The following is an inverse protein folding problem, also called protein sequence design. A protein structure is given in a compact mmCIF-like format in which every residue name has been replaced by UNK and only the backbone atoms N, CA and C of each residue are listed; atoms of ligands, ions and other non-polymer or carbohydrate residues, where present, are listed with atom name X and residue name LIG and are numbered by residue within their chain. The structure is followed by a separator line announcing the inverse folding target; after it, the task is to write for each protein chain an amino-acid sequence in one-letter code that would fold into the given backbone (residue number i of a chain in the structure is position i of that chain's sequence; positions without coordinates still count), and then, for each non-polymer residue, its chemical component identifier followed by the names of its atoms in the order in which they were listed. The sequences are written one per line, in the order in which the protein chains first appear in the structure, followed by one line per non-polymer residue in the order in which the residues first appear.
data_IF_009242155580
#
_entry.id   IF_009242155580
#
_cell.length_a   1.000
_cell.length_b   1.000
_cell.length_c   1.000
_cell.angle_alpha   90.00
_cell.angle_beta   90.00
_cell.angle_gamma   90.00
#
_symmetry.space_group_name_H-M   'P 1'
#
loop_
_entity.id
_entity.type
_entity.pdbx_description
1 polymer ?
#
# COMPACT_ATOMS: atom_id res chain seq x y z
N UNK A 1 41.86 -25.17 57.71
CA UNK A 1 42.04 -24.03 58.05
C UNK A 1 41.36 -23.27 56.83
N UNK A 2 40.15 -23.36 56.88
CA UNK A 2 39.54 -22.55 55.67
C UNK A 2 39.42 -21.24 55.64
N UNK A 3 39.18 -20.80 54.71
CA UNK A 3 38.84 -19.00 54.46
C UNK A 3 38.20 -19.05 53.56
N UNK A 4 36.64 -18.81 53.39
CA UNK A 4 35.41 -18.14 52.49
C UNK A 4 35.76 -16.78 52.24
N UNK A 5 35.69 -16.57 51.27
CA UNK A 5 35.63 -15.15 50.50
C UNK A 5 34.37 -15.37 49.78
N UNK A 6 33.41 -14.25 50.50
CA UNK A 6 31.80 -14.04 49.39
C UNK A 6 32.30 -13.39 48.70
N UNK A 7 31.89 -13.28 47.35
CA UNK A 7 31.74 -12.52 46.57
C UNK A 7 29.89 -12.26 46.02
N UNK A 8 29.91 -10.86 46.31
CA UNK A 8 29.00 -9.67 46.54
C UNK A 8 27.73 -10.18 44.82
N UNK A 9 26.52 -10.49 45.20
CA UNK A 9 26.01 -10.46 44.14
C UNK A 9 25.56 -9.36 43.53
N UNK A 10 26.42 -8.35 42.74
CA UNK A 10 25.07 -7.14 42.13
C UNK A 10 24.65 -6.99 40.68
N UNK A 11 23.23 -7.66 40.83
CA UNK A 11 22.65 -7.67 40.02
C UNK A 11 21.77 -6.05 39.44
N UNK A 12 22.59 -5.65 38.39
CA UNK A 12 22.10 -4.71 37.70
C UNK A 12 21.05 -5.24 37.02
N UNK A 13 19.59 -4.10 37.37
CA UNK A 13 18.57 -4.37 36.81
C UNK A 13 18.12 -3.23 35.34
N UNK A 14 18.53 -4.19 34.51
CA UNK A 14 17.92 -3.45 32.85
C UNK A 14 16.33 -2.28 33.50
N UNK A 15 16.84 -1.01 33.07
CA UNK A 15 15.47 0.03 33.12
C UNK A 15 14.30 -0.47 32.01
N UNK A 16 13.19 -0.44 32.91
CA UNK A 16 12.09 -1.26 32.28
C UNK A 16 11.94 0.35 31.25
N UNK A 17 11.72 0.41 30.17
CA UNK A 17 11.19 1.43 28.68
C UNK A 17 9.74 2.39 29.74
N UNK A 18 10.20 3.36 29.49
CA UNK A 18 9.60 4.38 29.96
C UNK A 18 8.29 4.59 28.85
N UNK A 19 7.27 4.48 29.03
CA UNK A 19 5.51 4.35 28.39
C UNK A 19 5.85 6.50 28.27
N UNK A 20 6.05 6.58 26.79
CA UNK A 20 6.20 7.75 26.06
C UNK A 20 4.53 8.05 26.38
N UNK A 21 4.45 9.12 27.20
CA UNK A 21 2.98 9.67 27.29
C UNK A 21 2.42 10.81 26.05
N UNK A 22 1.15 10.68 25.84
CA UNK A 22 0.49 12.12 25.47
C UNK A 22 1.23 12.17 23.63
N UNK A 23 0.49 11.65 22.56
CA UNK A 23 -0.03 11.59 21.49
C UNK A 23 -1.57 11.57 21.19
N UNK A 24 -2.41 12.12 20.43
CA UNK A 24 -3.71 12.12 20.53
C UNK A 24 -4.47 10.65 20.56
N UNK A 25 -4.85 10.39 20.96
CA UNK A 25 -5.79 8.84 21.30
C UNK A 25 -5.40 8.10 20.06
N UNK A 26 -4.84 7.22 19.55
CA UNK A 26 -5.04 6.39 18.27
C UNK A 26 -6.50 6.44 18.27
N UNK A 27 -7.17 6.51 16.82
CA UNK A 27 -8.77 6.29 16.77
C UNK A 27 -9.18 5.08 16.31
N UNK A 28 -9.42 3.85 17.84
CA UNK A 28 -9.66 2.74 17.49
C UNK A 28 -10.88 2.75 16.78
N UNK A 29 -10.71 1.54 15.99
CA UNK A 29 -11.80 0.91 15.43
C UNK A 29 -12.93 0.59 16.19
N UNK A 30 -13.17 0.20 17.45
CA UNK A 30 -14.21 0.19 18.37
C UNK A 30 -15.20 1.59 19.04
N UNK A 31 -13.93 2.13 19.10
CA UNK A 31 -14.63 4.05 19.15
C UNK A 31 -15.15 4.58 18.28
N UNK A 32 -14.80 4.05 16.51
CA UNK A 32 -15.77 4.85 15.72
C UNK A 32 -16.70 4.04 15.38
N UNK A 33 -16.99 2.97 15.80
CA UNK A 33 -18.28 2.29 15.69
C UNK A 33 -19.02 2.64 16.74
N UNK A 34 -18.60 2.91 18.03
CA UNK A 34 -19.99 3.19 19.15
C UNK A 34 -20.45 4.73 18.80
N UNK A 35 -19.85 5.56 17.98
CA UNK A 35 -20.58 6.93 18.07
C UNK A 35 -21.36 7.06 17.03
N UNK A 36 -21.58 6.07 16.30
CA UNK A 36 -22.76 5.53 15.11
C UNK A 36 -24.26 5.01 15.55
N UNK A 37 -23.65 4.45 16.80
CA UNK A 37 -25.24 3.95 17.52
C UNK A 37 -25.74 4.42 18.63
N UNK A 38 -25.18 5.72 18.35
CA UNK A 38 -26.26 6.67 19.42
C UNK A 38 -27.67 7.69 18.55
N UNK A 39 -27.37 7.48 18.03
CA UNK A 39 -28.55 8.57 16.97
C UNK A 39 -29.35 7.52 16.60
N UNK A 40 -30.38 7.10 17.23
CA UNK A 40 -31.86 6.35 16.83
C UNK A 40 -31.96 5.64 17.82
N UNK A 41 -32.97 6.21 18.63
CA UNK A 41 -34.07 5.47 19.68
C UNK A 41 -35.45 6.73 19.81
N UNK A 42 -36.29 6.61 19.05
CA UNK A 42 -37.68 6.73 19.23
C UNK A 42 -38.79 5.61 18.16
N UNK A 43 -39.66 5.21 18.66
CA UNK A 43 -40.51 4.52 18.14
C UNK A 43 -41.43 3.38 17.29
N UNK A 44 -41.67 2.30 17.62
CA UNK A 44 -41.98 1.39 16.63
C UNK A 44 -43.13 1.48 15.32
N UNK A 45 -42.47 0.89 14.28
CA UNK A 45 -44.20 0.74 13.65
C UNK A 45 -43.17 -0.51 12.70
N UNK A 46 -43.61 -2.00 12.28
CA UNK A 46 -43.53 -3.05 11.24
C UNK A 46 -43.43 -2.40 10.12
N UNK A 47 -42.83 -2.84 9.26
CA UNK A 47 -42.99 -2.85 7.71
C UNK A 47 -41.95 -3.27 7.01
N UNK A 48 -41.51 -3.61 6.04
CA UNK A 48 -40.96 -4.56 5.03
C UNK A 48 -40.02 -4.45 4.51
N UNK A 49 -38.99 -5.29 4.66
CA UNK A 49 -37.38 -4.71 3.60
C UNK A 49 -37.93 -4.64 2.67
N UNK A 50 -37.86 -3.70 2.01
CA UNK A 50 -37.37 -3.28 0.53
C UNK A 50 -36.27 -2.55 0.42
N UNK A 51 -35.26 -3.39 0.03
CA UNK A 51 -33.84 -2.52 0.11
C UNK A 51 -34.26 -1.65 -1.00
N UNK A 52 -34.23 -0.41 -1.02
CA UNK A 52 -33.77 0.66 -2.44
C UNK A 52 -32.70 0.90 -2.60
N UNK A 53 -31.80 -0.21 -3.39
CA UNK A 53 -30.57 0.17 -4.50
C UNK A 53 -30.74 1.77 -5.02
N UNK A 54 -30.93 3.08 -4.49
CA UNK A 54 -30.96 4.11 -4.96
C UNK A 54 -29.84 4.09 -5.77
N UNK A 55 -30.30 4.49 -6.90
CA UNK A 55 -29.28 4.96 -8.85
C UNK A 55 -27.98 6.00 -8.17
N UNK A 56 -26.93 5.40 -8.75
CA UNK A 56 -26.06 6.89 -8.35
C UNK A 56 -26.33 8.07 -8.74
N UNK A 57 -27.42 8.19 -9.56
CA UNK A 57 -27.67 9.86 -10.21
C UNK A 57 -28.22 10.47 -9.17
N UNK A 58 -29.05 10.28 -7.04
CA UNK A 58 -29.58 10.87 -6.39
C UNK A 58 -29.04 11.70 -5.73
N UNK A 59 -27.45 11.56 -5.77
CA UNK A 59 -26.35 12.31 -5.24
C UNK A 59 -26.43 13.91 -5.01
N UNK A 60 -27.21 14.92 -3.96
CA UNK A 60 -27.03 15.93 -4.15
C UNK A 60 -25.73 16.41 -4.88
N UNK A 61 -25.90 18.14 -5.86
CA UNK A 61 -25.06 18.40 -5.97
C UNK A 61 -23.66 18.78 -4.97
N UNK A 62 -22.39 18.94 -5.46
CA UNK A 62 -21.37 19.22 -4.91
C UNK A 62 -21.43 20.40 -4.05
N UNK A 63 -21.82 20.47 -2.70
CA UNK A 63 -21.46 21.28 -2.26
C UNK A 63 -20.22 22.61 -2.17
N UNK A 64 -20.12 24.07 -2.32
CA UNK A 64 -19.10 25.16 -2.75
C UNK A 64 -18.45 24.40 -1.49
N UNK A 65 -16.77 24.21 -1.61
CA UNK A 65 -15.46 24.34 -1.02
C UNK A 65 -16.25 25.38 0.10
N UNK A 66 -15.69 24.37 1.56
CA UNK A 66 -15.99 25.08 2.92
C UNK A 66 -14.43 25.79 2.70
N UNK A 67 -14.22 27.11 3.51
CA UNK A 67 -12.94 27.29 3.76
C UNK A 67 -12.08 26.61 4.33
N UNK A 68 -12.22 25.56 4.93
CA UNK A 68 -11.25 24.57 5.50
C UNK A 68 -10.64 23.52 4.54
N UNK A 69 -11.67 23.29 3.23
CA UNK A 69 -10.93 22.34 2.45
C UNK A 69 -10.57 23.00 1.20
N UNK A 70 -10.26 24.27 1.84
CA UNK A 70 -9.26 25.03 0.37
C UNK A 70 -7.48 24.75 0.79
N UNK A 71 -7.47 24.02 2.16
CA UNK A 71 -6.12 24.01 2.41
C UNK A 71 -5.83 22.44 1.47
N UNK A 72 -6.49 21.93 1.65
CA UNK A 72 -6.39 20.47 0.86
C UNK A 72 -6.18 20.66 -0.64
N UNK A 73 -6.49 21.69 -1.56
CA UNK A 73 -6.55 21.93 -2.78
C UNK A 73 -5.46 22.02 -3.09
N UNK A 74 -5.24 22.04 -4.39
CA UNK A 74 -3.55 22.10 -5.17
C UNK A 74 -4.26 21.75 -6.12
N UNK A 75 -3.52 22.60 -7.65
CA UNK A 75 -3.56 22.42 -8.94
C UNK A 75 -3.29 20.73 -9.57
N UNK A 76 -3.67 20.16 -10.07
CA UNK A 76 -3.26 18.81 -10.44
C UNK A 76 -2.02 18.99 -11.20
N UNK A 77 -1.25 18.46 -11.78
CA UNK A 77 -0.43 18.12 -12.91
C UNK A 77 -0.42 17.38 -14.04
N UNK A 78 -1.42 16.62 -14.03
CA UNK A 78 -1.54 15.33 -14.80
C UNK A 78 -2.81 15.78 -15.25
N UNK A 79 -2.98 16.51 -16.36
CA UNK A 79 -4.10 17.06 -16.91
C UNK A 79 -4.09 17.89 -18.24
N UNK A 80 -5.04 17.39 -19.28
CA UNK A 80 -4.93 18.86 -20.36
C UNK A 80 -6.24 19.58 -20.78
N UNK A 81 -6.06 20.71 -20.69
CA UNK A 81 -7.26 21.41 -20.65
C UNK A 81 -8.07 21.82 -22.41
N UNK A 82 -9.24 20.95 -22.56
CA UNK A 82 -9.83 21.05 -23.66
C UNK A 82 -11.30 22.93 -23.28
N UNK A 83 -11.76 22.77 -24.83
CA UNK A 83 -12.76 23.98 -25.34
C UNK A 83 -14.12 23.66 -24.37
N UNK A 84 -14.82 25.13 -23.75
CA UNK A 84 -15.83 24.96 -22.75
C UNK A 84 -15.61 24.16 -21.27
N UNK A 85 -14.80 24.78 -20.84
CA UNK A 85 -13.82 24.52 -19.25
C UNK A 85 -13.84 22.77 -19.05
N UNK A 86 -13.58 22.02 -20.28
CA UNK A 86 -13.82 20.44 -20.33
C UNK A 86 -11.99 19.91 -19.83
N UNK A 87 -11.34 19.22 -19.05
CA UNK A 87 -10.15 18.93 -19.31
C UNK A 87 -10.15 16.89 -19.53
N UNK A 88 -9.19 16.58 -19.71
CA UNK A 88 -8.84 15.25 -19.52
C UNK A 88 -7.70 15.34 -18.68
N UNK A 89 -8.37 14.40 -17.73
CA UNK A 89 -6.87 13.45 -16.76
C UNK A 89 -5.86 13.12 -17.20
N UNK A 90 -4.78 12.97 -16.97
CA UNK A 90 -4.27 12.35 -17.95
C UNK A 90 -2.92 11.12 -16.25
N UNK A 91 -3.85 11.52 -15.61
CA UNK A 91 -2.58 10.29 -14.25
C UNK A 91 -2.92 9.31 -14.50
N UNK A 92 -3.79 8.46 -14.56
CA UNK A 92 -4.01 7.12 -14.72
C UNK A 92 -4.90 6.67 -16.06
N UNK A 93 -5.08 5.26 -16.37
CA UNK A 93 -5.33 4.72 -17.58
C UNK A 93 -7.04 5.00 -18.22
N UNK A 94 -7.70 5.16 -17.32
CA UNK A 94 -8.79 5.90 -17.15
C UNK A 94 -9.11 7.12 -17.77
N UNK A 95 -8.38 8.12 -17.69
CA UNK A 95 -8.33 9.08 -18.73
C UNK A 95 -9.40 9.97 -18.67
N UNK A 96 -9.72 10.38 -17.36
CA UNK A 96 -11.59 10.51 -17.32
C UNK A 96 -11.69 12.35 -17.87
N UNK A 97 -12.77 12.43 -18.78
CA UNK A 97 -13.22 13.92 -19.16
C UNK A 97 -14.13 14.47 -18.49
N UNK A 98 -13.34 15.19 -17.68
CA UNK A 98 -14.02 15.87 -16.73
C UNK A 98 -14.45 17.45 -17.06
N UNK A 99 -16.34 17.67 -16.95
CA UNK A 99 -16.64 18.87 -17.12
C UNK A 99 -16.75 20.02 -15.99
N UNK A 100 -16.77 21.28 -15.99
CA UNK A 100 -16.85 22.08 -14.74
C UNK A 100 -17.38 21.84 -13.65
N UNK A 101 -17.16 21.55 -12.74
CA UNK A 101 -17.75 21.11 -11.12
C UNK A 101 -17.99 19.83 -11.25
N UNK A 102 -17.42 18.83 -11.85
CA UNK A 102 -17.31 17.68 -12.12
C UNK A 102 -16.23 17.02 -11.47
N UNK A 103 -15.98 15.75 -11.07
CA UNK A 103 -14.89 14.84 -10.33
C UNK A 103 -14.67 13.16 -11.45
N UNK A 104 -13.34 13.59 -10.99
CA UNK A 104 -13.03 11.92 -12.27
C UNK A 104 -13.08 11.30 -10.93
N UNK A 105 -13.33 9.75 -11.48
CA UNK A 105 -13.64 8.56 -11.16
C UNK A 105 -12.98 8.13 -9.94
N UNK A 106 -12.00 8.45 -9.24
CA UNK A 106 -11.29 8.68 -8.11
C UNK A 106 -12.04 9.53 -7.06
N UNK A 107 -12.41 10.62 -7.45
CA UNK A 107 -13.30 11.20 -6.47
C UNK A 107 -12.52 12.42 -5.71
N UNK A 108 -11.62 11.72 -6.02
CA UNK A 108 -10.06 12.53 -5.08
C UNK A 108 -9.79 14.10 -6.03
N UNK A 109 -10.16 14.59 -7.46
CA UNK A 109 -10.15 15.72 -8.48
C UNK A 109 -11.20 16.22 -9.10
N UNK A 110 -11.19 17.22 -9.13
CA UNK A 110 -12.29 18.02 -9.54
C UNK A 110 -11.74 19.24 -10.47
N UNK A 111 -12.88 19.50 -11.82
CA UNK A 111 -12.55 20.58 -12.15
C UNK A 111 -13.10 22.20 -12.05
N UNK A 112 -12.13 22.72 -11.93
CA UNK A 112 -12.53 23.79 -11.53
C UNK A 112 -12.47 25.41 -13.10
N UNK A 113 -13.78 25.09 -13.45
CA UNK A 113 -13.60 26.55 -14.76
C UNK A 113 -12.46 26.67 -15.94
N UNK A 114 -12.43 24.60 -16.19
CA UNK A 114 -11.31 24.39 -16.98
C UNK A 114 -9.82 23.86 -16.26
N UNK A 115 -9.30 24.18 -14.87
CA UNK A 115 -8.72 24.04 -14.38
C UNK A 115 -8.94 22.85 -13.55
N UNK A 116 -7.84 21.64 -13.72
CA UNK A 116 -8.07 20.87 -12.59
C UNK A 116 -7.35 20.81 -11.22
N UNK A 117 -7.96 20.12 -10.06
CA UNK A 117 -7.77 20.34 -9.08
C UNK A 117 -7.67 18.53 -8.18
N UNK A 118 -6.67 18.23 -7.27
CA UNK A 118 -6.31 17.66 -6.12
C UNK A 118 -7.06 17.93 -5.13
N UNK A 119 -8.04 17.62 -4.75
CA UNK A 119 -8.66 17.79 -3.22
C UNK A 119 -7.97 17.25 -2.04
N UNK A 120 -6.79 16.36 -2.00
CA UNK A 120 -6.07 15.68 -1.21
C UNK A 120 -5.17 15.83 -0.66
N UNK A 121 -4.37 16.67 -1.27
CA UNK A 121 -3.32 17.48 -0.55
C UNK A 121 -3.23 17.51 0.17
N UNK A 122 -2.10 17.02 1.44
CA UNK A 122 -2.01 17.07 3.09
C UNK A 122 -3.55 16.94 3.75
N UNK A 123 -4.31 16.27 2.99
CA UNK A 123 -5.52 15.55 3.56
C UNK A 123 -5.41 14.21 4.25
N UNK A 124 -4.68 14.01 5.16
CA UNK A 124 -4.33 12.75 5.25
C UNK A 124 -5.66 11.82 6.41
N UNK A 125 -5.97 10.78 5.80
CA UNK A 125 -7.53 10.16 6.91
C UNK A 125 -6.69 8.85 7.60
N UNK A 126 -5.36 8.57 6.88
CA UNK A 126 -5.04 7.42 8.03
C UNK A 126 -3.28 7.15 7.72
N UNK A 127 -3.12 7.43 9.22
CA UNK A 127 -1.43 7.82 9.48
C UNK A 127 -1.13 6.41 11.18
N UNK A 128 -0.20 5.85 10.10
CA UNK A 128 0.23 4.58 11.60
C UNK A 128 1.68 4.36 11.27
N UNK A 129 2.47 4.14 11.96
CA UNK A 129 3.88 3.53 12.52
C UNK A 129 3.55 2.12 11.96
N UNK A 130 4.19 1.17 10.92
CA UNK A 130 3.83 0.03 10.53
C UNK A 130 5.52 -0.70 10.43
N UNK A 131 5.93 -1.72 10.85
CA UNK A 131 6.90 -2.23 10.16
C UNK A 131 7.19 -2.03 8.50
N UNK A 132 8.22 -2.06 7.64
CA UNK A 132 8.43 -2.24 6.72
C UNK A 132 7.96 -3.91 6.09
N UNK A 133 8.16 -4.87 6.51
CA UNK A 133 7.53 -5.87 6.40
C UNK A 133 5.68 -5.93 5.66
N UNK A 134 5.43 -5.23 6.72
CA UNK A 134 3.44 -5.12 6.66
C UNK A 134 3.33 -4.17 5.32
N UNK A 135 4.36 -4.03 4.59
CA UNK A 135 4.26 -3.15 3.25
C UNK A 135 4.57 -4.32 2.11
N UNK A 136 4.58 -5.35 2.51
CA UNK A 136 5.55 -6.04 1.87
C UNK A 136 6.25 -5.81 0.98
N UNK A 137 7.47 -5.08 1.67
CA UNK A 137 8.79 -4.69 1.36
C UNK A 137 9.77 -5.62 1.89
N UNK A 138 10.95 -6.55 1.55
CA UNK A 138 11.36 -7.73 2.29
C UNK A 138 12.76 -7.58 1.63
N UNK A 139 12.97 -7.05 0.56
CA UNK A 139 13.92 -6.12 0.39
C UNK A 139 14.74 -5.11 -0.09
N UNK A 140 13.47 -4.39 1.29
CA UNK A 140 13.98 -2.90 1.57
C UNK A 140 13.57 -2.71 2.46
N UNK A 141 15.45 -2.46 3.43
CA UNK A 141 15.43 -2.01 4.56
C UNK A 141 14.59 -2.95 5.95
N UNK A 142 15.10 -4.37 5.68
CA UNK A 142 13.91 -5.29 6.60
C UNK A 142 14.13 -4.80 8.10
N UNK A 143 13.73 -5.24 9.26
CA UNK A 143 13.54 -4.55 10.20
C UNK A 143 13.24 -3.32 10.85
N UNK A 144 13.10 -2.34 9.89
CA UNK A 144 12.79 -0.72 10.18
C UNK A 144 11.10 -0.45 10.27
N UNK A 145 10.60 0.80 10.97
CA UNK A 145 9.37 0.94 10.97
C UNK A 145 9.47 2.03 9.25
N UNK A 146 8.24 2.16 9.36
CA UNK A 146 7.50 2.95 8.09
C UNK A 146 6.48 3.96 8.47
N UNK A 147 6.81 5.28 8.55
CA UNK A 147 5.75 5.99 8.61
C UNK A 147 4.38 6.33 7.39
N UNK A 148 3.51 5.46 7.62
CA UNK A 148 2.42 5.21 6.70
C UNK A 148 0.89 6.11 6.72
N UNK A 149 0.89 6.63 5.42
CA UNK A 149 0.03 7.64 5.41
C UNK A 149 -0.90 7.53 3.99
N UNK A 150 -2.23 8.05 4.05
CA UNK A 150 -3.34 7.33 3.27
C UNK A 150 -4.60 8.74 2.79
N UNK A 151 -4.88 9.18 1.72
CA UNK A 151 -5.50 10.61 1.35
C UNK A 151 -6.85 9.34 1.64
N UNK A 152 -8.32 9.70 0.85
CA UNK A 152 -9.35 9.17 0.72
C UNK A 152 -9.20 9.09 -1.05
N UNK A 153 -9.71 7.68 -1.28
CA UNK A 153 -10.07 7.39 -2.75
C UNK A 153 -9.59 6.62 -3.47
N UNK A 154 -9.59 6.28 -4.67
CA UNK A 154 -8.85 4.94 -5.74
C UNK A 154 -9.34 4.74 -6.69
N UNK A 155 -8.21 4.88 -8.16
CA UNK A 155 -8.82 5.20 -8.96
C UNK A 155 -9.35 3.31 -9.84
N UNK A 156 -9.51 2.26 -8.94
CA UNK A 156 -10.07 1.27 -9.10
C UNK A 156 -10.94 0.70 -7.64
N UNK A 157 -11.78 -0.08 -8.21
CA UNK A 157 -12.83 -0.40 -7.27
C UNK A 157 -12.86 -1.97 -7.29
N UNK A 158 -11.31 -2.58 -6.19
CA UNK A 158 -11.61 -4.07 -6.29
C UNK A 158 -12.51 -4.82 -5.33
N UNK A 159 -13.60 -5.74 -5.68
CA UNK A 159 -14.33 -6.06 -4.41
C UNK A 159 -14.10 -6.63 -3.56
N UNK A 160 -12.64 -6.88 -3.26
CA UNK A 160 -12.28 -7.51 -2.00
C UNK A 160 -11.48 -6.67 -1.45
N UNK A 161 -11.56 -4.98 -1.37
CA UNK A 161 -10.90 -4.04 -1.19
C UNK A 161 -10.80 -4.10 0.37
N UNK A 162 -9.77 -4.53 1.13
CA UNK A 162 -9.31 -4.61 2.44
C UNK A 162 -10.05 -3.02 3.26
N UNK A 163 -9.69 -2.02 2.93
CA UNK A 163 -9.36 -0.65 2.95
C UNK A 163 -10.36 0.38 2.09
N UNK A 164 -11.82 -0.56 2.01
CA UNK A 164 -12.92 0.22 1.16
C UNK A 164 -13.47 1.20 2.14
N UNK A 165 -13.11 1.51 3.44
CA UNK A 165 -14.03 2.58 4.21
C UNK A 165 -13.02 3.63 3.66
N UNK A 166 -11.85 3.94 3.46
CA UNK A 166 -10.99 5.20 2.79
C UNK A 166 -11.19 5.12 1.70
N UNK A 167 -10.99 3.90 0.86
CA UNK A 167 -10.71 3.87 -0.93
C UNK A 167 -11.78 4.12 -2.01
N UNK A 168 -13.05 3.44 -1.56
CA UNK A 168 -14.50 4.09 -2.06
C UNK A 168 -14.78 4.99 -1.45
N UNK A 169 -14.43 5.94 -1.04
CA UNK A 169 -15.42 7.44 -0.73
C UNK A 169 -14.59 8.54 -1.14
N UNK A 170 -15.26 9.73 -0.79
CA UNK A 170 -15.15 11.48 -1.33
C UNK A 170 -14.07 11.29 -0.16
N UNK A 171 -13.53 12.37 -0.18
CA UNK A 171 -12.63 12.88 0.69
C UNK A 171 -12.88 13.65 1.85
N UNK A 172 -14.28 14.22 1.55
CA UNK A 172 -15.41 14.80 2.41
C UNK A 172 -16.14 13.72 3.29
N UNK A 173 -16.02 12.95 2.82
CA UNK A 173 -17.04 11.39 3.78
C UNK A 173 -16.29 10.96 5.30
N UNK A 174 -14.79 11.04 5.11
CA UNK A 174 -13.90 10.33 6.10
C UNK A 174 -13.42 11.99 6.85
N UNK A 175 -12.85 12.06 7.94
CA UNK A 175 -12.57 12.17 8.91
C UNK A 175 -10.64 12.15 8.52
N UNK A 176 -10.17 13.20 7.99
CA UNK A 176 -9.03 13.84 7.63
C UNK A 176 -8.29 15.25 8.78
N UNK A 177 -6.71 14.93 8.71
CA UNK A 177 -6.23 15.51 9.53
C UNK A 177 -5.00 16.39 8.69
N UNK A 178 -4.68 17.60 8.68
CA UNK A 178 -3.98 18.77 8.22
C UNK A 178 -2.68 18.15 8.15
N UNK A 179 -2.16 17.42 7.51
CA UNK A 179 -0.64 17.24 7.30
C UNK A 179 0.48 17.75 6.42
N UNK A 180 0.73 18.47 6.17
CA UNK A 180 1.43 19.34 5.16
C UNK A 180 3.01 18.68 4.67
N UNK A 181 3.43 18.50 3.71
CA UNK A 181 4.39 17.61 3.51
C UNK A 181 5.74 17.38 4.67
N UNK A 182 6.77 18.53 4.99
CA UNK A 182 7.32 18.88 6.15
C UNK A 182 6.71 18.33 7.08
N UNK A 183 5.51 18.24 8.01
CA UNK A 183 5.31 17.75 9.36
C UNK A 183 5.05 16.24 9.02
N UNK A 184 5.16 15.85 7.95
CA UNK A 184 4.79 13.72 7.56
C UNK A 184 6.33 13.92 7.48
N UNK A 185 7.57 14.34 7.69
CA UNK A 185 8.61 13.68 7.53
C UNK A 185 9.29 14.44 8.71
N UNK A 186 9.04 15.38 9.18
CA UNK A 186 9.37 15.68 10.89
C UNK A 186 8.44 14.58 11.57
N UNK A 187 7.07 13.87 11.35
CA UNK A 187 6.54 12.69 12.55
C UNK A 187 7.49 11.43 11.78
N UNK A 188 7.52 11.15 10.92
CA UNK A 188 8.60 9.90 10.50
C UNK A 188 10.08 10.05 11.34
N UNK A 189 10.21 11.46 11.44
CA UNK A 189 11.70 11.07 12.02
C UNK A 189 11.53 11.24 13.62
N UNK A 190 10.81 12.24 13.99
CA UNK A 190 10.38 11.94 15.43
C UNK A 190 10.33 10.56 15.71
N UNK A 191 9.01 9.75 14.94
CA UNK A 191 8.78 8.16 15.13
C UNK A 191 10.21 6.83 15.02
N UNK A 192 11.37 7.77 14.70
CA UNK A 192 12.34 6.87 14.23
C UNK A 192 12.12 6.13 12.80
N UNK A 193 11.46 6.37 11.93
CA UNK A 193 10.74 5.99 10.64
C UNK A 193 12.03 5.91 9.66
N UNK A 194 12.80 5.23 9.20
CA UNK A 194 13.33 5.84 8.10
C UNK A 194 13.22 6.06 6.74
N UNK A 195 11.87 5.57 6.76
CA UNK A 195 10.80 5.47 5.43
C UNK A 195 9.57 6.62 5.92
N UNK A 196 8.95 6.86 5.08
CA UNK A 196 7.43 7.39 4.82
C UNK A 196 7.02 6.20 3.40
N UNK A 197 5.58 5.75 3.74
CA UNK A 197 5.32 4.70 3.12
C UNK A 197 3.48 5.45 2.38
N UNK A 198 3.48 5.47 1.59
CA UNK A 198 2.22 6.13 0.88
C UNK A 198 1.27 5.08 0.56
N UNK A 199 0.12 4.48 1.16
CA UNK A 199 -0.46 3.10 1.13
C UNK A 199 -1.75 3.01 1.98
N UNK A 200 -1.95 1.56 2.16
CA UNK A 200 -3.67 1.95 1.95
C UNK A 200 -4.78 1.81 1.42
N UNK A 201 -5.04 3.61 0.69
CA UNK A 201 -5.82 4.03 -0.49
C UNK A 201 -4.63 3.66 -1.87
N UNK A 202 -4.83 4.54 -2.65
CA UNK A 202 -4.34 4.57 -4.16
C UNK A 202 -3.53 5.76 -3.82
N UNK A 203 -2.04 5.76 -3.54
CA UNK A 203 -1.10 6.46 -3.97
C UNK A 203 -1.24 7.68 -5.22
N UNK A 204 -1.20 6.60 -6.35
CA UNK A 204 -1.59 7.51 -7.56
C UNK A 204 -2.70 8.77 -7.82
N UNK A 205 -3.59 8.74 -6.63
CA UNK A 205 -4.66 9.74 -6.91
C UNK A 205 -4.20 11.16 -6.20
N UNK A 206 -3.45 10.64 -5.22
CA UNK A 206 -2.43 12.12 -4.25
C UNK A 206 -0.93 12.15 -4.65
N UNK A 207 -0.82 12.19 -5.86
CA UNK A 207 0.32 12.19 -6.76
C UNK A 207 1.47 13.32 -6.09
N UNK A 208 0.53 14.58 -6.25
CA UNK A 208 0.85 15.88 -5.68
C UNK A 208 1.31 15.98 -4.57
N UNK A 209 0.69 15.30 -3.54
CA UNK A 209 1.34 14.99 -1.71
C UNK A 209 2.20 13.93 -1.89
N UNK A 210 2.24 13.19 -2.39
CA UNK A 210 3.28 12.18 -2.70
C UNK A 210 4.34 12.85 -3.19
N UNK A 211 4.68 13.28 -4.02
CA UNK A 211 5.74 13.79 -4.58
C UNK A 211 6.44 15.45 -3.51
N UNK A 212 5.78 15.93 -3.00
CA UNK A 212 6.18 17.33 -2.09
C UNK A 212 6.49 16.34 -0.78
N UNK A 213 5.74 15.86 -0.62
CA UNK A 213 6.17 14.80 0.91
C UNK A 213 7.41 14.16 0.82
N UNK A 214 7.54 13.36 -0.28
CA UNK A 214 8.69 12.57 -1.03
C UNK A 214 10.03 13.59 -1.03
N UNK A 215 10.24 14.74 -1.23
CA UNK A 215 10.87 15.89 -1.18
C UNK A 215 11.14 16.11 -0.13
N UNK A 216 10.56 16.83 0.60
CA UNK A 216 10.54 17.39 1.80
C UNK A 216 10.99 15.70 3.29
N UNK A 217 10.72 14.95 2.41
CA UNK A 217 11.86 13.87 3.35
C UNK A 217 12.59 13.30 3.04
N UNK A 218 13.07 13.47 1.96
CA UNK A 218 14.49 13.22 1.04
C UNK A 218 15.83 14.80 2.07
N UNK A 219 14.98 15.55 2.05
CA UNK A 219 15.62 17.09 2.48
C UNK A 219 16.03 16.48 4.15
N UNK A 220 15.13 15.73 4.35
CA UNK A 220 15.41 15.16 6.19
C UNK A 220 16.56 13.88 6.17
N UNK A 221 16.54 13.37 5.29
CA UNK A 221 17.06 11.89 5.10
C UNK A 221 16.43 10.83 4.87
N UNK A 222 14.85 11.18 5.57
CA UNK A 222 14.01 10.19 5.28
C UNK A 222 13.97 9.56 3.87
N UNK A 223 13.33 8.21 4.07
CA UNK A 223 13.13 8.25 2.42
C UNK A 223 11.92 7.62 2.49
N UNK A 224 11.56 7.74 0.80
CA UNK A 224 9.95 7.28 0.16
C UNK A 224 9.50 5.61 -0.54
N UNK A 225 8.45 5.18 0.45
CA UNK A 225 7.99 3.84 -0.48
C UNK A 225 6.58 4.31 -1.02
N UNK A 226 6.21 3.47 -2.16
CA UNK A 226 4.89 3.53 -2.76
C UNK A 226 4.41 1.94 -2.56
N UNK A 227 2.86 1.97 -2.06
CA UNK A 227 2.32 0.97 -2.20
C UNK A 227 1.33 0.71 -2.90
N UNK A 228 1.01 0.38 -3.98
CA UNK A 228 0.33 1.01 -5.26
C UNK A 228 -0.28 -0.57 -6.01
N UNK A 229 -1.73 -0.11 -7.02
CA UNK A 229 -2.02 -0.60 -7.74
C UNK A 229 -1.44 -0.50 -9.07
N UNK A 230 -0.58 0.17 -9.25
CA UNK A 230 0.05 0.63 -10.50
C UNK A 230 -0.30 0.77 -11.50
N UNK A 231 -1.75 1.56 -11.33
CA UNK A 231 -2.63 1.99 -12.40
C UNK A 231 -2.35 3.00 -12.65
N UNK A 232 -1.33 3.56 -13.44
CA UNK A 232 -0.64 4.62 -13.53
C UNK A 232 -0.15 5.16 -15.11
N UNK A 233 -0.41 6.12 -15.57
CA UNK A 233 0.17 6.45 -16.77
C UNK A 233 1.54 6.45 -16.49
N UNK A 234 2.30 6.21 -17.91
CA UNK A 234 4.01 6.43 -17.78
C UNK A 234 4.67 7.44 -17.89
N UNK A 235 4.17 8.77 -18.10
CA UNK A 235 4.44 9.92 -17.57
C UNK A 235 4.22 10.34 -16.27
N UNK A 236 2.86 10.22 -15.41
CA UNK A 236 2.61 10.14 -13.97
C UNK A 236 3.62 9.26 -13.14
N UNK A 237 3.90 7.92 -13.89
CA UNK A 237 4.99 7.38 -13.22
C UNK A 237 6.34 7.93 -12.94
N UNK A 238 6.55 7.86 -14.23
CA UNK A 238 8.29 8.32 -14.24
C UNK A 238 8.28 9.65 -13.38
N UNK A 239 7.72 11.03 -13.43
CA UNK A 239 7.62 11.54 -12.47
C UNK A 239 6.87 11.73 -10.96
N UNK A 240 6.24 10.73 -10.76
CA UNK A 240 5.71 10.59 -9.18
C UNK A 240 6.76 9.68 -8.59
N UNK A 241 6.95 8.51 -9.07
CA UNK A 241 7.72 7.28 -8.85
C UNK A 241 9.25 7.58 -8.88
N UNK A 242 9.83 8.38 -10.11
CA UNK A 242 11.04 9.04 -10.05
C UNK A 242 11.64 9.37 -8.63
N UNK A 243 10.79 9.79 -7.90
CA UNK A 243 10.78 10.24 -6.37
C UNK A 243 11.01 9.38 -5.51
N UNK A 244 10.71 7.96 -5.56
CA UNK A 244 10.40 7.14 -4.58
C UNK A 244 11.74 5.88 -4.72
N UNK A 245 12.29 5.58 -3.29
CA UNK A 245 13.07 4.95 -3.41
C UNK A 245 12.81 3.32 -3.64
N UNK A 246 11.63 2.32 -3.20
CA UNK A 246 10.90 1.58 -3.58
C UNK A 246 9.99 1.71 -4.17
N UNK A 247 9.17 0.76 -4.85
CA UNK A 247 7.82 0.64 -5.29
C UNK A 247 7.59 -0.54 -5.09
N UNK A 248 6.28 -1.04 -4.59
CA UNK A 248 5.60 -2.45 -4.18
C UNK A 248 4.51 -2.19 -4.94
N UNK A 249 4.15 -3.06 -6.30
CA UNK A 249 3.01 -2.81 -7.00
C UNK A 249 2.00 -4.51 -6.57
N UNK A 250 0.60 -3.94 -6.15
CA UNK A 250 -0.33 -5.29 -6.30
C UNK A 250 -0.69 -5.19 -7.16
N UNK A 251 0.23 -6.72 -8.06
CA UNK A 251 -0.34 -7.26 -8.91
C UNK A 251 -1.89 -7.95 -9.02
N UNK A 252 -3.12 -7.26 -9.36
CA UNK A 252 -3.86 -7.65 -8.31
C UNK A 252 -4.43 -9.85 -9.24
N UNK A 253 -4.34 -9.69 -10.56
CA UNK A 253 -4.04 -10.95 -11.49
C UNK A 253 -3.75 -10.89 -12.34
N UNK A 254 -3.39 -12.10 -12.92
CA UNK A 254 -2.12 -12.40 -15.00
C UNK A 254 -3.64 -12.56 -15.23
N UNK A 255 -4.90 -12.27 -15.49
CA UNK A 255 -5.92 -12.24 -16.91
C UNK A 255 -6.52 -10.94 -16.78
N UNK A 256 -6.94 -10.72 -18.02
CA UNK A 256 -7.67 -9.19 -18.33
C UNK A 256 -9.11 -9.40 -17.97
N UNK A 257 -10.09 -10.57 -17.61
CA UNK A 257 -11.03 -10.53 -17.21
C UNK A 257 -11.22 -10.59 -15.85
N UNK A 258 -10.06 -11.08 -14.91
CA UNK A 258 -10.38 -10.44 -13.81
C UNK A 258 -10.40 -9.14 -13.34
N UNK A 259 -9.12 -8.24 -14.10
CA UNK A 259 -9.11 -6.97 -13.83
C UNK A 259 -10.38 -5.67 -14.00
N UNK A 260 -11.05 -6.43 -15.53
CA UNK A 260 -12.19 -5.99 -15.52
C UNK A 260 -13.69 -6.24 -14.84
N UNK A 261 -13.89 -7.18 -13.77
CA UNK A 261 -15.00 -7.69 -13.40
C UNK A 261 -14.76 -7.47 -12.06
N UNK A 262 -13.70 -8.13 -12.00
CA UNK A 262 -12.95 -7.69 -10.03
C UNK A 262 -12.13 -6.83 -9.74
N UNK A 263 -11.70 -6.06 -10.21
CA UNK A 263 -10.52 -4.77 -9.78
C UNK A 263 -11.53 -3.59 -10.26
N UNK A 264 -12.32 -3.97 -11.25
CA UNK A 264 -12.69 -2.95 -12.39
C UNK A 264 -11.31 -1.59 -12.85
N UNK A 265 -10.56 -2.05 -13.60
CA UNK A 265 -9.45 -1.65 -14.17
C UNK A 265 -8.72 -2.44 -15.52
N UNK A 266 -7.60 -2.61 -15.79
CA UNK A 266 -7.18 -3.25 -16.70
C UNK A 266 -5.97 -3.61 -16.35
N UNK A 267 -5.31 -4.68 -16.89
CA UNK A 267 -4.16 -5.55 -17.04
C UNK A 267 -3.08 -4.86 -17.58
N UNK A 268 -3.20 -4.54 -18.65
CA UNK A 268 -2.21 -4.31 -19.44
C UNK A 268 -1.35 -3.24 -18.80
N UNK A 269 -1.64 -1.94 -18.62
CA UNK A 269 -1.38 -0.69 -18.05
C UNK A 269 -0.47 -0.57 -16.62
N UNK A 270 -0.66 -1.98 -15.92
CA UNK A 270 0.15 -2.32 -15.15
C UNK A 270 1.25 -3.67 -14.66
N UNK A 271 1.22 -4.23 -16.08
CA UNK A 271 2.24 -4.88 -16.32
C UNK A 271 3.21 -3.60 -16.87
N UNK A 272 3.01 -2.86 -17.87
CA UNK A 272 3.50 -1.50 -18.64
C UNK A 272 4.75 -0.59 -17.15
N UNK A 273 3.63 -0.83 -16.09
CA UNK A 273 4.01 0.41 -15.05
C UNK A 273 5.32 -0.80 -14.54
N UNK A 274 5.14 -2.12 -14.23
CA UNK A 274 6.25 -2.95 -13.72
C UNK A 274 7.43 -2.75 -14.76
N UNK A 275 7.53 -3.35 -16.17
CA UNK A 275 8.46 -2.60 -16.80
C UNK A 275 9.16 -1.22 -17.22
N UNK A 276 8.25 -0.04 -16.90
CA UNK A 276 8.60 1.08 -16.68
C UNK A 276 9.76 0.85 -15.34
N UNK A 277 9.26 0.72 -14.19
CA UNK A 277 9.98 0.90 -12.95
C UNK A 277 11.12 0.02 -12.92
N UNK A 278 11.28 -1.05 -13.41
CA UNK A 278 12.46 -2.18 -14.11
C UNK A 278 13.45 -1.49 -14.98
N UNK A 279 13.17 -0.32 -16.09
CA UNK A 279 13.91 0.05 -16.85
C UNK A 279 14.47 1.38 -15.86
N UNK A 280 13.76 2.26 -14.88
CA UNK A 280 14.04 3.44 -14.36
C UNK A 280 15.31 2.65 -13.40
N UNK A 281 15.46 1.19 -12.96
CA UNK A 281 16.13 0.72 -11.86
C UNK A 281 15.72 1.27 -10.69
N UNK A 282 14.78 1.11 -10.59
CA UNK A 282 13.62 1.67 -8.80
C UNK A 282 13.86 -0.20 -8.88
N UNK A 283 13.80 0.39 -7.58
CA UNK A 283 13.40 -1.23 -6.68
C UNK A 283 12.05 -1.75 -6.31
N UNK A 284 12.23 -2.67 -7.26
CA UNK A 284 10.31 -3.17 -7.15
C UNK A 284 10.09 -4.69 -6.26
N UNK A 285 8.50 -4.71 -5.62
CA UNK A 285 9.08 -5.76 -5.11
C UNK A 285 7.01 -6.14 -5.58
N UNK A 286 6.71 -7.12 -6.03
CA UNK A 286 4.95 -7.80 -6.36
C UNK A 286 4.39 -8.43 -5.60
N UNK A 287 3.47 -7.68 -5.00
CA UNK A 287 2.32 -8.85 -4.37
C UNK A 287 1.15 -9.58 -5.55
N UNK A 288 0.41 -10.58 -5.08
CA UNK A 288 -0.06 -11.41 -5.15
C UNK A 288 -1.09 -11.80 -4.88
N UNK A 289 -2.61 -11.15 -4.55
CA UNK A 289 -3.74 -11.82 -3.77
C UNK A 289 -4.16 -12.65 -4.07
N UNK A 290 -3.73 -14.02 -3.65
CA UNK A 290 -4.60 -15.08 -4.23
C UNK A 290 -6.48 -15.15 -3.54
N UNK A 291 -6.76 -15.31 -4.43
CA UNK A 291 -8.16 -15.11 -3.71
C UNK A 291 -8.89 -16.39 -4.63
N UNK A 292 -9.54 -17.25 -3.64
CA UNK A 292 -10.06 -18.61 -4.11
C UNK A 292 -11.15 -19.23 -5.31
N UNK A 293 -10.61 -19.56 -6.22
CA UNK A 293 -11.63 -19.61 -7.57
C UNK A 293 -11.66 -18.25 -8.84
N UNK A 294 -10.82 -17.82 -8.37
CA UNK A 294 -11.05 -16.19 -8.83
C UNK A 294 -9.62 -16.26 -9.69
N UNK A 295 -8.43 -16.23 -9.49
CA UNK A 295 -7.08 -16.05 -9.70
C UNK A 295 -6.24 -17.30 -8.98
N UNK A 296 -6.82 -18.11 -9.04
CA UNK A 296 -5.95 -19.19 -8.23
C UNK A 296 -5.66 -20.48 -9.22
N UNK A 297 -5.18 -19.98 -10.67
CA UNK A 297 -5.41 -21.73 -10.93
C UNK A 297 -3.88 -21.53 -11.80
N UNK A 298 -3.30 -22.58 -11.97
CA UNK A 298 -2.01 -22.68 -11.95
C UNK A 298 -1.89 -22.58 -13.49
N UNK A 299 -2.40 -22.21 -14.32
CA UNK A 299 -2.15 -21.87 -15.38
C UNK A 299 -1.74 -20.51 -15.09
N UNK A 300 -2.19 -19.47 -14.25
CA UNK A 300 -2.40 -17.94 -13.95
C UNK A 300 -1.19 -17.67 -13.34
N UNK A 301 -0.80 -18.95 -12.78
CA UNK A 301 0.34 -18.72 -11.46
C UNK A 301 1.60 -19.13 -12.60
N UNK A 302 1.71 -19.98 -13.48
CA UNK A 302 2.61 -19.99 -14.57
C UNK A 302 2.76 -18.92 -15.29
N UNK A 303 1.87 -18.73 -15.80
CA UNK A 303 1.96 -17.03 -16.82
C UNK A 303 2.67 -16.15 -16.47
N UNK A 304 1.90 -15.68 -14.65
CA UNK A 304 2.75 -14.91 -13.97
C UNK A 304 4.22 -14.92 -13.73
N UNK A 305 4.78 -16.25 -13.65
CA UNK A 305 6.00 -16.37 -12.76
C UNK A 305 7.16 -16.21 -14.16
N UNK A 306 6.54 -16.87 -15.45
CA UNK A 306 7.18 -16.64 -16.72
C UNK A 306 7.41 -15.07 -17.21
N UNK A 307 6.20 -14.64 -17.13
CA UNK A 307 5.86 -13.26 -17.38
C UNK A 307 7.11 -12.58 -16.68
N UNK A 308 7.11 -12.11 -15.73
CA UNK A 308 8.09 -11.75 -14.71
C UNK A 308 9.67 -12.11 -14.49
N UNK A 309 9.83 -13.22 -14.77
CA UNK A 309 11.66 -13.87 -15.26
C UNK A 309 11.69 -13.28 -16.20
N UNK A 310 11.04 -13.04 -17.27
CA UNK A 310 11.28 -12.56 -18.66
C UNK A 310 10.87 -10.98 -19.11
N UNK A 311 10.28 -10.33 -18.26
CA UNK A 311 10.62 -9.21 -18.31
C UNK A 311 11.34 -8.24 -17.02
N UNK A 312 10.93 -9.14 -16.22
CA UNK A 312 11.57 -8.04 -15.03
C UNK A 312 13.16 -8.48 -14.42
N UNK A 313 13.40 -10.04 -14.50
CA UNK A 313 14.42 -10.61 -14.22
C UNK A 313 14.12 -11.82 -12.90
N UNK A 314 14.91 -12.65 -12.73
CA UNK A 314 14.06 -13.95 -11.66
C UNK A 314 14.43 -13.39 -10.26
N UNK A 315 15.25 -12.22 -10.13
CA UNK A 315 15.28 -11.85 -8.39
C UNK A 315 14.66 -10.50 -8.46
N UNK A 316 13.30 -9.93 -8.88
CA UNK A 316 12.40 -9.44 -8.35
C UNK A 316 11.61 -10.38 -7.47
N UNK A 317 10.99 -9.86 -6.33
CA UNK A 317 10.35 -10.61 -5.16
C UNK A 317 8.97 -10.96 -5.34
N UNK A 318 8.35 -12.14 -5.27
CA UNK A 318 7.28 -12.30 -5.66
C UNK A 318 6.30 -12.71 -4.48
N UNK A 319 5.21 -11.81 -3.83
CA UNK A 319 4.62 -11.82 -2.50
C UNK A 319 2.87 -12.39 -3.09
N UNK A 320 2.63 -14.05 -3.01
CA UNK A 320 1.51 -14.67 -3.03
C UNK A 320 0.93 -14.56 -1.17
N UNK A 321 0.01 -13.58 -1.63
CA UNK A 321 -0.54 -13.50 -0.46
C UNK A 321 -2.07 -14.03 -0.15
N UNK A 322 -2.15 -14.12 1.43
CA UNK A 322 -3.45 -15.10 1.49
C UNK A 322 -4.38 -13.72 1.72
N UNK A 323 -5.59 -14.45 0.82
CA UNK A 323 -7.29 -13.62 0.94
C UNK A 323 -7.58 -14.13 1.93
N UNK A 324 -8.10 -12.78 2.68
CA UNK A 324 -9.51 -12.55 3.50
C UNK A 324 -10.92 -12.19 3.39
N UNK A 325 -12.24 -12.74 3.55
CA UNK A 325 -12.87 -12.32 3.10
C UNK A 325 -13.26 -10.86 3.41
N UNK A 326 -13.86 -9.97 2.49
CA UNK A 326 -14.10 -8.40 2.89
C UNK A 326 -14.57 -7.88 1.68
N UNK A 327 -15.46 -6.76 2.22
CA UNK A 327 -16.21 -5.65 1.26
C UNK A 327 -17.04 -6.57 0.30
N UNK A 328 -17.23 -6.81 -0.74
CA UNK A 328 -17.79 -7.20 -1.86
C UNK A 328 -17.65 -9.11 -2.29
N UNK A 329 -16.86 -9.28 -1.40
CA UNK A 329 -16.44 -10.53 -1.61
C UNK A 329 -16.26 -11.57 -0.16
N UNK A 330 -17.27 -11.13 0.39
CA UNK A 330 -17.43 -12.09 1.79
C UNK A 330 -17.97 -13.29 2.14
N UNK A 331 -18.78 -14.04 0.50
CA UNK A 331 -18.93 -15.14 0.58
C UNK A 331 -18.16 -15.92 -0.05
N UNK A 332 -16.87 -15.85 -0.20
CA UNK A 332 -16.03 -16.59 -0.36
C UNK A 332 -14.55 -16.65 0.99
N UNK A 333 -14.52 -18.03 0.81
CA UNK A 333 -13.64 -19.06 1.63
C UNK A 333 -11.98 -17.91 1.68
N UNK A 334 -11.75 -18.02 2.86
CA UNK A 334 -9.74 -17.42 3.19
C UNK A 334 -9.12 -18.49 2.07
N UNK A 335 -8.21 -18.21 1.24
CA UNK A 335 -6.91 -18.86 0.74
C UNK A 335 -6.88 -20.19 1.58
N UNK A 336 -6.80 -20.97 1.19
CA UNK A 336 -6.08 -22.44 1.54
C UNK A 336 -4.26 -22.07 1.50
N UNK A 337 -4.26 -22.92 2.87
CA UNK A 337 -2.15 -22.51 2.80
C UNK A 337 -1.58 -23.39 1.71
N UNK A 338 -2.43 -24.31 1.53
CA UNK A 338 -1.86 -25.73 -0.10
C UNK A 338 -1.78 -24.73 -0.84
N UNK A 339 -2.91 -23.80 -1.40
CA UNK A 339 -2.57 -22.93 -2.53
C UNK A 339 -1.88 -22.33 -2.56
N UNK A 340 -1.30 -21.36 -1.50
CA UNK A 340 -0.35 -20.37 -1.68
C UNK A 340 1.16 -20.94 -1.89
N UNK A 341 0.95 -22.45 -0.84
CA UNK A 341 2.61 -23.63 -1.42
C UNK A 341 2.08 -23.57 -2.80
N UNK A 342 1.49 -23.86 -3.15
CA UNK A 342 0.97 -24.21 -4.52
C UNK A 342 1.68 -23.57 -5.46
N UNK A 343 1.12 -22.39 -5.83
CA UNK A 343 1.58 -20.97 -6.34
C UNK A 343 3.14 -20.71 -5.81
N UNK A 344 3.61 -20.71 -5.12
CA UNK A 344 5.22 -20.42 -4.76
C UNK A 344 5.80 -21.51 -5.43
N UNK A 345 5.42 -23.10 -5.35
CA UNK A 345 6.44 -23.97 -5.69
C UNK A 345 6.41 -23.92 -7.45
N UNK A 346 5.10 -23.97 -8.39
CA UNK A 346 5.25 -23.37 -9.34
C UNK A 346 6.21 -21.60 -9.67
N UNK A 347 6.00 -20.99 -9.26
CA UNK A 347 7.01 -19.91 -9.30
C UNK A 347 8.49 -20.31 -8.96
N UNK A 348 8.46 -20.69 -8.01
CA UNK A 348 10.44 -21.44 -8.27
C UNK A 348 10.49 -22.30 -9.08
N UNK A 349 9.61 -23.16 -9.95
CA UNK A 349 9.47 -24.32 -10.81
C UNK A 349 10.24 -23.55 -11.80
N UNK A 350 9.32 -22.21 -12.05
CA UNK A 350 9.84 -21.43 -13.14
C UNK A 350 11.05 -20.55 -13.13
N UNK A 351 11.75 -20.64 -11.96
CA UNK A 351 13.01 -20.05 -12.24
C UNK A 351 12.66 -18.77 -11.19
N UNK A 352 12.22 -18.11 -10.16
CA UNK A 352 12.15 -17.13 -9.33
C UNK A 352 12.68 -16.99 -8.21
N UNK A 353 13.65 -16.25 -8.23
CA UNK A 353 14.69 -16.85 -6.65
C UNK A 353 14.11 -16.27 -5.33
N UNK A 354 12.76 -14.77 -5.47
CA UNK A 354 12.81 -14.70 -4.30
C UNK A 354 11.39 -14.67 -4.36
N UNK A 355 10.69 -15.99 -3.73
CA UNK A 355 9.03 -16.26 -3.81
C UNK A 355 8.38 -16.30 -2.13
N UNK A 356 7.52 -15.61 -1.68
CA UNK A 356 7.12 -15.28 -0.61
C UNK A 356 5.45 -15.66 -0.22
N UNK A 357 5.15 -16.00 0.52
CA UNK A 357 4.26 -16.62 1.07
C UNK A 357 3.79 -15.41 2.27
N UNK A 358 2.69 -14.68 1.97
CA UNK A 358 2.19 -13.50 2.78
C UNK A 358 0.77 -13.98 3.66
N UNK A 359 0.64 -13.26 4.70
CA UNK A 359 -0.78 -12.89 5.44
C UNK A 359 -0.86 -14.51 6.16
N UNK A 360 0.25 -15.12 6.48
CA UNK A 360 -0.07 -16.79 6.92
C UNK A 360 1.16 -16.41 8.19
N UNK A 361 0.90 -15.78 9.27
CA UNK A 361 1.71 -15.87 10.17
C UNK A 361 2.34 -17.48 10.77
N UNK A 362 3.69 -17.06 10.80
CA UNK A 362 4.73 -18.21 11.14
C UNK A 362 5.18 -19.38 10.02
N UNK A 363 4.42 -18.77 8.91
CA UNK A 363 5.13 -19.71 7.68
C UNK A 363 6.60 -19.85 7.13
N UNK A 364 7.36 -20.95 6.73
CA UNK A 364 8.82 -20.42 6.39
C UNK A 364 9.36 -19.65 5.26
N UNK A 365 8.17 -19.82 4.19
CA UNK A 365 8.35 -18.89 3.16
C UNK A 365 8.15 -17.10 3.48
N UNK A 366 7.52 -17.03 4.76
CA UNK A 366 7.90 -15.74 4.94
C UNK A 366 9.89 -14.68 5.05
N UNK A 367 10.21 -16.43 5.33
CA UNK A 367 11.80 -16.26 5.69
C UNK A 367 12.83 -15.77 3.80
N UNK A 368 13.46 -15.13 4.17
CA UNK A 368 14.52 -15.02 2.85
C UNK A 368 15.95 -16.06 2.86
N UNK A 369 15.78 -16.39 1.67
CA UNK A 369 16.89 -17.91 2.06
C UNK A 369 17.70 -17.42 0.71
N UNK A 370 19.07 -18.04 0.66
CA UNK A 370 19.57 -17.75 -0.40
C UNK A 370 20.05 -18.17 -1.80
N UNK A 371 19.33 -18.27 -2.86
CA UNK A 371 19.04 -18.73 -4.18
C UNK A 371 19.85 -19.84 -4.28
N UNK A 372 21.64 -19.53 -3.72
CA UNK A 372 22.46 -20.61 -4.66
C UNK A 372 22.38 -21.67 -3.22
N UNK A 373 22.96 -21.48 -2.42
CA UNK A 373 23.36 -22.67 -0.76
C UNK A 373 22.11 -22.59 0.26
N UNK A 374 21.20 -22.26 -0.23
CA UNK A 374 19.80 -22.38 0.29
C UNK A 374 20.01 -22.46 1.95
N UNK A 375 20.29 -21.19 2.33
CA UNK A 375 20.93 -20.96 3.90
C UNK A 375 19.77 -20.06 4.18
N UNK A 376 18.80 -19.62 5.68
CA UNK A 376 18.20 -19.11 5.61
C UNK A 376 19.19 -17.32 5.85
N UNK A 377 18.71 -16.46 5.16
CA UNK A 377 19.20 -15.26 5.79
C UNK A 377 18.56 -14.09 6.11
N UNK A 378 16.99 -14.29 6.14
CA UNK A 378 16.68 -13.54 6.77
C UNK A 378 15.18 -13.72 7.73
N UNK A 379 15.47 -14.02 8.65
CA UNK A 379 14.01 -14.54 9.63
C UNK A 379 13.27 -14.18 9.88
N UNK A 380 12.13 -14.13 9.68
CA UNK A 380 10.35 -13.47 10.00
C UNK A 380 9.83 -14.11 10.66
N UNK A 381 9.62 -13.66 11.99
CA UNK A 381 7.87 -14.02 13.10
C UNK A 381 7.23 -12.84 12.93
N UNK A 382 6.44 -12.76 11.70
CA UNK A 382 5.12 -12.21 11.78
C UNK A 382 5.44 -10.98 10.64
N UNK A 383 5.57 -9.61 11.40
CA UNK A 383 5.82 -8.69 10.40
C UNK A 383 7.39 -7.76 11.61
N UNK A 384 7.99 -9.02 11.90
CA UNK A 384 9.33 -8.65 12.87
C UNK A 384 10.47 -9.65 11.79
N UNK A 385 11.20 -9.11 11.42
CA UNK A 385 12.56 -9.72 10.54
C UNK A 385 13.81 -9.49 12.25
N UNK A 386 13.37 -11.40 12.93
CA UNK A 386 14.40 -11.60 14.06
C UNK A 386 15.75 -11.54 13.85
N UNK A 387 16.31 -11.71 12.79
CA UNK A 387 17.37 -12.00 11.99
C UNK A 387 17.73 -11.60 10.77
N UNK A 388 18.92 -11.07 10.89
CA UNK A 388 19.38 -10.63 9.58
C UNK A 388 20.80 -10.90 9.11
N UNK A 389 21.45 -11.81 8.46
CA UNK A 389 22.76 -11.84 8.27
C UNK A 389 23.12 -11.59 6.86
N UNK A 390 22.95 -11.32 6.04
CA UNK A 390 22.93 -10.21 4.48
C UNK A 390 24.08 -9.63 5.07
N UNK A 391 25.57 -9.65 4.91
CA UNK A 391 26.16 -8.34 4.68
C UNK A 391 26.48 -8.26 3.42
N UNK A 392 27.37 -6.43 3.22
CA UNK A 392 27.29 -5.57 2.30
C UNK A 392 26.51 -6.32 0.99
N UNK A 393 25.10 -6.88 1.07
CA UNK A 393 24.71 -7.02 -0.15
C UNK A 393 24.49 -8.74 -0.56
N UNK A 394 25.33 -8.70 0.07
CA UNK A 394 25.75 -10.56 0.20
C UNK A 394 25.54 -11.42 0.97
N UNK A 395 25.46 -13.13 0.79
CA UNK A 395 25.37 -14.29 1.42
C UNK A 395 26.07 -14.45 2.42
N UNK A 396 26.54 -14.40 3.41
CA UNK A 396 27.87 -14.44 4.54
C UNK A 396 28.32 -15.90 4.72
N UNK A 397 27.72 -17.05 3.97
CA UNK A 397 28.13 -18.29 3.62
C UNK A 397 28.58 -19.11 2.40
N UNK A 398 27.71 -18.00 0.85
CA UNK A 398 28.61 -18.98 -0.54
C UNK A 398 28.84 -17.25 -1.38
N UNK A 399 29.19 -16.11 -0.76
CA UNK A 399 29.03 -15.00 -1.50
C UNK A 399 28.36 -14.50 -2.43
N UNK A 400 27.15 -15.58 -2.43
CA UNK A 400 26.13 -14.78 -3.55
C UNK A 400 25.47 -13.52 -3.30
N UNK A 401 25.56 -12.87 -4.53
CA UNK A 401 24.73 -11.86 -4.48
C UNK A 401 23.20 -11.12 -4.46
N UNK A 402 22.82 -10.76 -3.25
CA UNK A 402 21.72 -10.79 -2.48
C UNK A 402 21.07 -9.25 -2.64
N UNK A 403 20.10 -9.28 -3.92
CA UNK A 403 19.22 -8.33 -4.70
C UNK A 403 18.55 -7.46 -3.56
N UNK A 404 18.84 -6.28 -3.31
CA UNK A 404 17.69 -5.29 -2.38
C UNK A 404 18.83 -4.20 -1.93
N UNK A 405 17.99 -3.90 -0.51
CA UNK A 405 18.42 -1.71 -0.53
C UNK A 405 18.31 -2.38 1.28
N UNK A 406 19.22 -3.15 1.69
CA UNK A 406 19.67 -3.75 3.11
C UNK A 406 20.28 -2.87 4.18
N UNK A 407 20.83 -1.55 3.90
CA UNK A 407 20.97 -0.60 4.52
C UNK A 407 20.24 0.55 4.68
N UNK A 408 19.94 1.33 5.96
CA UNK A 408 19.37 3.09 5.38
C UNK A 408 20.41 3.93 5.10
#
# INVERSE_FOLDING_TARGET
MARQTDVDSNAERDPKPRAVSALAPAIDRRAFLKCAAMAGATTGATCGLARLVLPLSAMPPPTQPTQDDAQFTVEAKFYQKFPNKKIKCKLCPRECTVGDRERGYCGARENHGGTYYSLVHSRVCAAHVDPIEKKPLFHYLPGTLAFSIATAGCNVNCKFCQNWDISQVRPEQVPAQYAPPKAVAELAKQNHCPTIAYTYSEPVIFSEYLMDAADAGHETGIRSVVVTNGYIQNEALKTAYGKMDAVKIDLKAFTESYYRDVVTGELKPVLESLVALQKMGKWTEIVYLVVPTLNDSEAEFQGLARWVKTNLGADVPVHFTQFHPEYLLKNLSITPIPTLERAKAIADAEGLHYVYIGNVPGHPAQNTYCPKCRRMLVERVGFTASQMLIRKGACPFCNQAIPGIWHA
#
